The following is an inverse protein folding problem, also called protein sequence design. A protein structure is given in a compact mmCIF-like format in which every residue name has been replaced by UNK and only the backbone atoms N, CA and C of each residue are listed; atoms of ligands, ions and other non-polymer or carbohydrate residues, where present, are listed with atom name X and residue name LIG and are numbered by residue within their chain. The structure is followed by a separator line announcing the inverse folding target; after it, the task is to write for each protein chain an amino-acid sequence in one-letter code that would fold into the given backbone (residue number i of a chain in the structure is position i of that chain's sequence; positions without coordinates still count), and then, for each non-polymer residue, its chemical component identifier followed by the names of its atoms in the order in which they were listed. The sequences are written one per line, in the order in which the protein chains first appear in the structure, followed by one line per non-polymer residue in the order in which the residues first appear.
data_IF_373632943991
#
_entry.id   IF_373632943991
#
_cell.length_a   1.000
_cell.length_b   1.000
_cell.length_c   1.000
_cell.angle_alpha   90.00
_cell.angle_beta   90.00
_cell.angle_gamma   90.00
#
_symmetry.space_group_name_H-M   'P 1'
#
loop_
_entity.id
_entity.type
_entity.pdbx_description
1 polymer ?
#
# COMPACT_ATOMS: atom_id res chain seq x y z
N UNK A 1 -18.91 60.32 -36.14
CA UNK A 1 -19.17 58.64 -36.79
C UNK A 1 -17.98 57.65 -35.91
N UNK A 2 -19.37 56.64 -35.74
CA UNK A 2 -19.17 55.50 -36.03
C UNK A 2 -17.80 54.85 -35.26
N UNK A 3 -17.41 54.32 -34.40
CA UNK A 3 -17.83 52.86 -33.99
C UNK A 3 -16.51 52.53 -32.35
N UNK A 4 -16.88 51.64 -31.34
CA UNK A 4 -16.56 50.31 -31.28
C UNK A 4 -17.64 50.10 -30.12
N UNK A 5 -19.06 49.47 -29.95
CA UNK A 5 -19.33 48.37 -28.97
C UNK A 5 -18.75 46.96 -29.48
N UNK A 6 -18.13 46.30 -28.46
CA UNK A 6 -17.83 44.50 -28.43
C UNK A 6 -16.87 44.06 -27.41
N UNK A 7 -17.11 43.81 -26.74
CA UNK A 7 -16.74 42.73 -26.40
C UNK A 7 -16.31 43.18 -24.62
N UNK A 8 -17.94 42.62 -23.74
CA UNK A 8 -18.02 41.92 -22.31
C UNK A 8 -19.10 41.14 -22.62
N UNK A 9 -18.94 39.95 -22.83
CA UNK A 9 -19.27 38.63 -22.06
C UNK A 9 -18.59 37.50 -22.39
N UNK A 10 -17.69 37.13 -21.38
CA UNK A 10 -17.76 35.86 -21.18
C UNK A 10 -16.69 35.58 -19.97
N UNK A 11 -17.02 35.99 -19.14
CA UNK A 11 -16.34 35.52 -17.61
C UNK A 11 -17.43 35.46 -16.46
N UNK A 12 -18.74 34.87 -16.79
CA UNK A 12 -19.80 34.72 -15.15
C UNK A 12 -19.87 33.16 -15.41
N UNK A 13 -19.23 32.18 -15.74
CA UNK A 13 -19.74 30.86 -15.85
C UNK A 13 -18.58 29.97 -15.14
N UNK A 14 -17.41 30.69 -14.60
CA UNK A 14 -16.50 29.32 -13.76
C UNK A 14 -16.66 29.86 -12.29
N UNK A 15 -17.08 30.29 -11.95
CA UNK A 15 -17.36 30.72 -10.13
C UNK A 15 -18.26 29.36 -9.38
N UNK A 16 -19.58 29.28 -10.57
CA UNK A 16 -20.80 28.64 -9.38
C UNK A 16 -20.20 26.47 -9.26
N UNK A 17 -19.27 26.10 -9.74
CA UNK A 17 -18.76 24.58 -8.95
C UNK A 17 -18.26 24.73 -8.22
N UNK A 18 -17.30 25.81 -7.79
CA UNK A 18 -16.23 26.00 -7.25
C UNK A 18 -16.47 25.72 -5.03
N UNK A 19 -17.74 26.47 -5.36
CA UNK A 19 -18.74 27.06 -3.82
C UNK A 19 -19.26 25.57 -3.42
N UNK A 20 -19.97 24.92 -3.92
CA UNK A 20 -20.78 23.96 -3.74
C UNK A 20 -19.75 22.40 -3.15
N UNK A 21 -18.57 22.10 -3.73
CA UNK A 21 -17.59 21.49 -3.59
C UNK A 21 -17.17 21.26 -1.83
N UNK A 22 -16.99 23.00 -1.97
CA UNK A 22 -16.27 23.71 -0.51
C UNK A 22 -17.51 23.36 0.80
N UNK A 23 -18.83 23.38 0.45
CA UNK A 23 -19.77 23.49 1.49
C UNK A 23 -19.90 21.99 2.06
N UNK A 24 -19.95 21.14 1.08
CA UNK A 24 -20.22 19.69 1.75
C UNK A 24 -18.95 19.16 2.55
N UNK A 25 -17.60 19.91 2.48
CA UNK A 25 -16.74 19.52 3.68
C UNK A 25 -16.83 19.96 4.88
N UNK A 26 -17.77 21.03 5.05
CA UNK A 26 -17.84 21.45 6.62
C UNK A 26 -19.35 21.69 7.02
N UNK A 27 -20.23 20.79 6.80
CA UNK A 27 -21.21 19.86 7.05
C UNK A 27 -20.87 19.07 8.67
N UNK A 28 -21.76 19.52 9.78
CA UNK A 28 -21.34 18.53 10.75
C UNK A 28 -22.75 17.87 11.22
N UNK A 29 -23.51 18.20 10.70
CA UNK A 29 -24.81 17.41 10.44
C UNK A 29 -26.02 17.36 9.07
N UNK A 30 -26.44 15.85 9.20
CA UNK A 30 -27.25 16.11 7.66
C UNK A 30 -28.14 16.90 7.19
N UNK A 31 -28.38 17.05 5.81
CA UNK A 31 -29.32 18.27 5.36
C UNK A 31 -30.34 17.67 5.75
N UNK A 32 -31.14 18.79 5.58
CA UNK A 32 -32.89 18.86 5.76
C UNK A 32 -33.04 17.57 5.23
N UNK A 33 -33.35 17.30 3.59
CA UNK A 33 -33.51 16.16 2.59
C UNK A 33 -33.17 14.77 3.36
N UNK A 34 -32.37 14.80 3.71
CA UNK A 34 -31.13 13.29 4.26
C UNK A 34 -31.80 13.00 5.91
N UNK A 35 -32.47 14.19 6.52
CA UNK A 35 -32.92 13.60 7.85
C UNK A 35 -34.18 13.77 7.88
N UNK A 36 -34.60 14.21 6.87
CA UNK A 36 -36.29 13.92 6.78
C UNK A 36 -36.68 12.75 6.19
N UNK A 37 -35.51 12.17 5.04
CA UNK A 37 -35.48 10.41 4.50
C UNK A 37 -34.87 9.68 5.89
N UNK A 38 -34.36 9.78 7.16
CA UNK A 38 -33.95 9.18 8.66
C UNK A 38 -35.15 9.22 9.07
N UNK A 39 -35.40 10.44 9.35
CA UNK A 39 -36.99 10.28 10.10
C UNK A 39 -38.20 9.32 9.33
N UNK A 40 -38.35 9.41 8.30
CA UNK A 40 -39.20 8.59 7.32
C UNK A 40 -39.40 7.27 7.47
N UNK A 41 -38.32 6.59 7.28
CA UNK A 41 -37.25 5.59 7.48
C UNK A 41 -37.60 4.92 8.73
N UNK A 42 -37.50 5.82 9.77
CA UNK A 42 -37.30 5.09 11.46
C UNK A 42 -35.82 4.80 11.22
N UNK A 43 -34.62 5.54 11.25
CA UNK A 43 -33.45 4.76 11.02
C UNK A 43 -32.50 5.35 11.96
N UNK A 44 -31.74 4.76 12.66
CA UNK A 44 -30.85 4.84 13.84
C UNK A 44 -29.34 5.44 13.27
N UNK A 45 -28.91 6.44 13.82
CA UNK A 45 -27.77 7.26 13.40
C UNK A 45 -26.74 6.29 14.17
N UNK A 46 -25.33 6.32 13.78
CA UNK A 46 -24.44 6.01 14.77
C UNK A 46 -22.98 7.18 13.87
N UNK A 47 -22.30 6.91 15.30
CA UNK A 47 -20.99 8.27 14.93
C UNK A 47 -19.80 7.59 14.07
N UNK A 48 -18.77 8.18 14.26
CA UNK A 48 -17.52 7.27 13.80
C UNK A 48 -16.84 6.40 14.73
N UNK A 49 -16.94 6.49 16.25
CA UNK A 49 -15.77 5.70 16.95
C UNK A 49 -17.26 4.28 17.27
N UNK A 50 -18.47 4.22 16.76
CA UNK A 50 -19.32 3.44 16.61
C UNK A 50 -18.92 2.27 15.64
N UNK A 51 -19.02 3.05 14.67
CA UNK A 51 -18.04 2.49 13.23
C UNK A 51 -17.08 1.83 13.25
N UNK A 52 -15.53 2.83 13.63
CA UNK A 52 -14.65 2.09 14.46
C UNK A 52 -14.42 0.71 15.27
N UNK A 53 -15.16 0.98 16.11
CA UNK A 53 -15.75 -0.32 16.78
C UNK A 53 -16.13 -1.14 15.96
N UNK A 54 -17.17 -1.31 15.18
CA UNK A 54 -17.84 -2.33 14.71
C UNK A 54 -16.77 -2.72 13.38
N UNK A 55 -16.01 -2.07 13.16
CA UNK A 55 -14.75 -3.00 11.71
C UNK A 55 -14.13 -3.61 12.68
N UNK A 56 -13.60 -4.05 13.88
CA UNK A 56 -12.62 -4.58 14.48
C UNK A 56 -11.54 -4.03 13.82
N UNK A 57 -10.69 -4.94 13.07
CA UNK A 57 -9.12 -4.73 12.43
C UNK A 57 -9.54 -4.40 11.42
N UNK A 58 -10.59 -4.09 10.97
CA UNK A 58 -10.78 -3.68 9.59
C UNK A 58 -10.95 -4.61 8.31
N UNK A 59 -10.60 -5.98 8.64
CA UNK A 59 -11.32 -7.27 7.65
C UNK A 59 -13.05 -7.66 7.77
N UNK A 60 -13.21 -8.40 6.95
CA UNK A 60 -14.55 -9.19 6.99
C UNK A 60 -14.62 -9.71 8.25
N UNK A 61 -13.83 -10.89 8.64
CA UNK A 61 -14.41 -11.77 9.57
C UNK A 61 -14.05 -11.19 11.11
N UNK A 62 -13.66 -10.08 10.90
CA UNK A 62 -12.72 -9.38 12.31
C UNK A 62 -14.53 -8.17 12.71
N UNK A 63 -15.05 -7.84 11.42
CA UNK A 63 -16.05 -7.12 11.60
C UNK A 63 -17.84 -7.59 12.60
N UNK A 64 -18.07 -6.67 13.66
CA UNK A 64 -19.31 -7.36 14.54
C UNK A 64 -20.44 -7.05 13.63
N UNK A 65 -20.12 -6.08 12.70
CA UNK A 65 -21.43 -5.32 11.87
C UNK A 65 -20.76 -5.72 10.42
N UNK A 66 -21.79 -5.59 9.54
CA UNK A 66 -21.56 -5.48 8.04
C UNK A 66 -21.56 -4.20 7.90
N UNK A 67 -20.99 -3.61 7.07
CA UNK A 67 -20.58 -2.38 6.67
C UNK A 67 -20.75 -1.99 4.85
N UNK A 68 -22.42 -1.29 4.67
CA UNK A 68 -22.61 -1.25 3.54
C UNK A 68 -22.55 0.18 2.66
N UNK A 69 -21.45 0.52 1.81
CA UNK A 69 -21.08 1.52 0.74
C UNK A 69 -22.38 1.49 0.05
N UNK A 70 -22.69 2.87 0.15
CA UNK A 70 -24.40 3.15 -0.59
C UNK A 70 -23.69 3.99 -2.04
N UNK A 71 -22.64 4.55 -2.03
CA UNK A 71 -21.70 4.97 -3.41
C UNK A 71 -22.01 4.23 -4.82
N UNK A 72 -21.77 5.18 -5.91
CA UNK A 72 -21.66 4.12 -6.98
C UNK A 72 -20.32 3.46 -6.75
N UNK A 73 -20.14 2.20 -7.41
CA UNK A 73 -18.84 1.41 -7.83
C UNK A 73 -17.84 1.64 -7.70
N UNK A 74 -17.49 3.13 -8.94
CA UNK A 74 -16.29 3.74 -9.20
C UNK A 74 -16.16 4.53 -7.91
N UNK A 75 -17.07 4.96 -7.17
CA UNK A 75 -16.39 5.87 -5.63
C UNK A 75 -15.79 4.66 -4.68
N UNK A 76 -16.22 3.63 -5.04
CA UNK A 76 -16.39 2.49 -3.54
C UNK A 76 -14.71 1.74 -4.04
N UNK A 77 -14.52 1.72 -5.00
CA UNK A 77 -13.32 1.15 -6.15
C UNK A 77 -11.88 2.02 -5.57
N UNK A 78 -12.36 3.41 -5.71
CA UNK A 78 -11.65 4.73 -5.21
C UNK A 78 -11.18 4.76 -3.80
N UNK A 79 -11.91 4.21 -2.94
CA UNK A 79 -11.71 4.14 -1.66
C UNK A 79 -12.99 4.24 -0.92
N UNK A 80 -13.03 3.10 0.06
CA UNK A 80 -13.87 2.93 0.73
C UNK A 80 -13.76 2.74 2.55
N UNK A 81 -14.76 2.97 2.96
CA UNK A 81 -14.08 2.06 5.19
C UNK A 81 -13.71 0.59 4.62
N UNK A 82 -12.97 0.36 5.85
CA UNK A 82 -12.49 -0.67 5.50
C UNK A 82 -13.63 -1.93 6.13
N UNK A 83 -13.62 -3.24 5.25
CA UNK A 83 -15.08 -4.47 5.51
C UNK A 83 -15.59 -4.25 4.71
N UNK A 84 -15.99 -2.83 3.89
CA UNK A 84 -17.30 -2.75 3.63
C UNK A 84 -17.61 -3.27 2.00
N UNK A 85 -19.08 -3.70 1.97
CA UNK A 85 -19.41 -4.09 0.40
C UNK A 85 -20.26 -3.00 -0.15
N UNK A 86 -20.34 -3.25 -1.53
CA UNK A 86 -20.95 -1.89 -2.32
C UNK A 86 -21.63 -2.62 -2.43
N UNK A 87 -22.85 -1.84 -2.64
CA UNK A 87 -24.69 -1.36 -2.72
C UNK A 87 -25.33 -0.17 -3.04
N UNK A 88 -24.55 0.27 -4.23
CA UNK A 88 -25.64 1.48 -4.81
C UNK A 88 -26.93 1.10 -4.66
N UNK A 89 -27.17 2.41 -5.17
CA UNK A 89 -28.76 2.98 -4.79
C UNK A 89 -29.09 2.19 -5.80
N UNK A 90 -29.06 2.36 -7.06
CA UNK A 90 -29.40 2.70 -8.73
C UNK A 90 -29.40 0.69 -9.02
N UNK A 91 -28.74 -0.06 -8.70
CA UNK A 91 -28.16 -1.37 -9.14
C UNK A 91 -28.07 -2.36 -7.90
N UNK A 92 -29.49 -1.78 -6.89
CA UNK A 92 -29.30 -2.40 -5.08
C UNK A 92 -29.72 -3.94 -5.51
N UNK A 93 -30.46 -4.26 -6.45
CA UNK A 93 -31.01 -5.94 -6.71
C UNK A 93 -29.33 -6.82 -6.87
N UNK A 94 -28.67 -6.10 -7.86
CA UNK A 94 -27.64 -6.92 -8.02
C UNK A 94 -26.72 -6.94 -7.30
N UNK A 95 -26.24 -5.88 -6.58
CA UNK A 95 -25.14 -5.87 -5.39
C UNK A 95 -25.42 -6.24 -4.38
N UNK A 96 -26.84 -6.36 -4.06
CA UNK A 96 -27.17 -7.22 -3.07
C UNK A 96 -27.24 -8.35 -2.50
N UNK A 97 -27.05 -9.37 -4.17
CA UNK A 97 -26.38 -10.73 -3.85
C UNK A 97 -25.34 -10.85 -3.07
N UNK A 98 -24.54 -9.93 -3.07
CA UNK A 98 -22.97 -10.20 -2.31
C UNK A 98 -23.42 -10.19 -0.75
N UNK A 99 -24.21 -9.96 -0.10
CA UNK A 99 -25.04 -9.87 0.96
C UNK A 99 -26.40 -10.61 1.73
N UNK A 100 -27.00 -11.50 0.50
CA UNK A 100 -28.18 -12.03 0.63
C UNK A 100 -28.58 -13.27 1.46
N UNK A 101 -27.41 -13.38 1.50
CA UNK A 101 -26.96 -14.92 3.07
C UNK A 101 -27.19 -14.66 4.76
N UNK A 102 -26.38 -13.14 4.65
CA UNK A 102 -26.47 -12.62 5.46
C UNK A 102 -27.74 -12.52 6.34
N UNK A 103 -27.21 -13.71 7.90
CA UNK A 103 -28.70 -13.24 8.84
C UNK A 103 -29.03 -12.16 8.78
N UNK A 104 -30.61 -12.02 8.71
CA UNK A 104 -31.52 -10.37 8.69
C UNK A 104 -31.36 -9.88 10.28
N UNK A 105 -31.50 -10.17 11.12
CA UNK A 105 -30.96 -9.83 12.62
C UNK A 105 -29.68 -9.34 13.11
N UNK A 106 -28.81 -9.81 11.61
CA UNK A 106 -27.45 -8.85 11.64
C UNK A 106 -27.27 -7.57 11.59
N UNK A 107 -26.66 -6.87 12.31
CA UNK A 107 -26.13 -5.38 12.35
C UNK A 107 -25.97 -5.01 11.02
N UNK A 108 -26.41 -3.97 10.43
CA UNK A 108 -26.10 -3.45 8.98
C UNK A 108 -25.69 -2.21 9.03
N UNK A 109 -24.29 -1.52 8.81
CA UNK A 109 -24.12 -0.02 9.03
C UNK A 109 -24.52 0.56 7.32
N UNK A 110 -25.45 1.70 7.07
CA UNK A 110 -25.15 2.20 5.97
C UNK A 110 -24.32 3.92 5.65
N UNK A 111 -23.48 3.28 4.91
CA UNK A 111 -22.83 4.96 4.87
C UNK A 111 -22.98 5.37 2.91
N UNK A 112 -22.62 6.84 2.83
CA UNK A 112 -22.19 6.96 1.60
C UNK A 112 -21.30 8.26 1.16
N UNK A 113 -21.27 9.19 0.43
CA UNK A 113 -20.49 10.47 0.50
C UNK A 113 -20.89 11.77 1.52
N UNK A 114 -21.14 11.24 2.83
CA UNK A 114 -21.42 12.43 3.96
C UNK A 114 -22.82 12.93 4.23
N UNK A 115 -23.08 13.89 4.74
CA UNK A 115 -24.22 14.70 5.21
C UNK A 115 -25.35 15.58 4.46
N UNK A 116 -24.80 14.93 3.25
CA UNK A 116 -25.65 15.50 2.23
C UNK A 116 -26.31 14.74 1.11
N UNK A 117 -25.35 13.07 1.47
CA UNK A 117 -25.90 12.15 0.34
C UNK A 117 -27.33 11.11 0.85
N UNK A 118 -28.48 11.33 0.09
CA UNK A 118 -29.18 11.16 0.29
C UNK A 118 -29.39 9.36 0.16
N UNK A 119 -28.48 8.39 -0.07
CA UNK A 119 -28.06 7.27 -1.38
C UNK A 119 -28.26 6.38 -0.07
N UNK A 120 -27.63 6.47 1.80
CA UNK A 120 -27.66 6.39 2.70
C UNK A 120 -28.61 5.14 2.56
N UNK A 121 -30.02 6.44 3.49
CA UNK A 121 -31.19 6.64 3.78
C UNK A 121 -32.12 5.72 2.83
N UNK A 122 -31.84 5.65 1.32
CA UNK A 122 -32.71 5.14 0.80
C UNK A 122 -32.05 3.99 0.29
N UNK A 123 -31.06 3.10 0.61
CA UNK A 123 -30.61 1.93 0.72
C UNK A 123 -30.87 1.49 2.13
N UNK A 124 -30.83 2.09 3.12
CA UNK A 124 -31.06 1.36 4.29
C UNK A 124 -32.44 0.78 4.29
N UNK A 125 -33.57 1.31 3.17
CA UNK A 125 -34.58 1.42 3.73
C UNK A 125 -34.83 -0.06 2.74
N UNK A 126 -34.55 0.12 1.39
CA UNK A 126 -34.39 -0.89 1.07
C UNK A 126 -33.84 -2.61 1.65
N UNK A 127 -32.62 -2.26 2.07
CA UNK A 127 -32.44 -3.47 2.90
C UNK A 127 -33.77 -3.97 4.03
N UNK A 128 -34.15 -2.92 4.72
CA UNK A 128 -35.60 -3.05 5.66
C UNK A 128 -36.23 -3.80 5.35
N UNK A 129 -36.70 -3.40 3.83
CA UNK A 129 -37.73 -4.25 2.81
C UNK A 129 -37.27 -5.46 2.41
N UNK A 130 -36.07 -5.73 2.86
CA UNK A 130 -35.68 -7.01 2.27
C UNK A 130 -35.17 -8.00 3.33
N UNK A 131 -35.98 -7.26 4.43
CA UNK A 131 -36.08 -8.28 5.64
C UNK A 131 -34.64 -8.22 6.62
N UNK A 132 -34.33 -7.59 6.64
CA UNK A 132 -32.93 -7.08 7.52
C UNK A 132 -33.56 -5.88 8.64
N UNK A 133 -33.24 -6.51 9.86
CA UNK A 133 -34.32 -5.89 11.26
C UNK A 133 -33.68 -5.05 11.97
N UNK A 134 -31.93 -4.88 11.60
CA UNK A 134 -30.91 -3.86 12.30
C UNK A 134 -30.06 -3.14 11.57
N UNK A 135 -30.97 -2.20 11.08
CA UNK A 135 -30.15 -1.53 9.82
C UNK A 135 -30.29 0.16 10.54
N UNK A 136 -28.63 0.71 10.52
CA UNK A 136 -28.08 1.62 11.04
C UNK A 136 -27.45 2.60 10.06
N UNK A 137 -27.43 4.26 9.89
CA UNK A 137 -26.78 4.88 9.23
C UNK A 137 -25.65 5.63 9.98
N UNK A 138 -24.84 5.56 9.08
CA UNK A 138 -23.16 6.28 9.75
C UNK A 138 -23.56 7.87 8.67
N UNK A 139 -24.04 8.80 8.82
CA UNK A 139 -24.22 9.98 7.64
C UNK A 139 -23.33 10.82 7.46
N UNK A 140 -21.99 10.58 8.28
CA UNK A 140 -20.75 11.39 7.80
C UNK A 140 -19.88 10.70 7.31
N UNK A 141 -20.08 9.10 7.16
CA UNK A 141 -20.10 8.59 5.45
C UNK A 141 -18.05 8.66 5.62
N UNK A 142 -17.55 7.92 4.27
CA UNK A 142 -16.34 7.80 3.69
C UNK A 142 -15.36 9.71 4.46
N UNK A 143 -16.41 10.77 4.05
CA UNK A 143 -15.33 11.48 3.86
C UNK A 143 -14.73 12.15 5.32
N UNK A 144 -15.44 12.32 6.19
CA UNK A 144 -15.44 12.21 7.65
C UNK A 144 -14.35 11.34 8.41
N UNK A 145 -14.44 9.69 7.51
CA UNK A 145 -13.56 8.52 8.12
C UNK A 145 -12.33 8.89 7.19
N UNK A 146 -12.41 9.13 6.06
CA UNK A 146 -11.04 9.22 5.14
C UNK A 146 -10.12 10.40 5.78
N UNK A 147 -10.82 11.53 6.43
CA UNK A 147 -10.06 12.52 7.49
C UNK A 147 -9.02 11.73 8.38
N UNK A 148 -9.59 10.92 9.04
CA UNK A 148 -8.76 9.99 10.27
C UNK A 148 -8.81 8.65 10.27
N UNK A 149 -8.63 8.05 8.94
CA UNK A 149 -8.33 6.79 9.28
C UNK A 149 -8.07 6.34 7.49
N UNK A 150 -7.21 5.07 7.39
CA UNK A 150 -7.11 4.64 5.98
C UNK A 150 -8.52 4.15 5.27
N UNK A 151 -7.81 4.15 4.22
CA UNK A 151 -9.25 3.22 3.44
C UNK A 151 -8.89 2.12 2.48
N UNK A 152 -9.75 1.00 1.75
CA UNK A 152 -9.69 -0.11 1.11
C UNK A 152 -9.60 0.64 -0.28
N UNK A 153 -8.72 0.09 -1.00
CA UNK A 153 -9.26 0.74 -2.87
C UNK A 153 -9.20 -1.06 -3.57
N UNK A 154 -9.43 -0.80 -4.62
CA UNK A 154 -10.24 -2.30 -5.29
C UNK A 154 -8.68 -2.45 -6.37
N UNK A 155 -8.65 -3.26 -6.53
CA UNK A 155 -7.83 -3.82 -7.95
C UNK A 155 -7.55 -2.80 -8.69
N UNK A 156 -8.23 -2.18 -9.72
CA UNK A 156 -8.21 -1.09 -10.54
C UNK A 156 -7.20 0.15 -10.01
N UNK A 157 -7.38 0.59 -9.04
CA UNK A 157 -6.71 1.49 -8.52
C UNK A 157 -5.36 0.83 -7.78
N UNK A 158 -4.91 -0.67 -7.55
CA UNK A 158 -4.17 -1.16 -6.81
C UNK A 158 -3.70 -1.53 -8.06
N UNK A 159 -3.78 -1.83 -9.29
CA UNK A 159 -2.60 -2.00 -10.18
C UNK A 159 -2.72 -0.31 -10.84
N UNK A 160 -3.09 0.58 -10.92
CA UNK A 160 -2.94 2.09 -11.22
C UNK A 160 -1.68 2.10 -10.38
N UNK A 161 -1.77 2.46 -9.08
CA UNK A 161 -0.32 1.91 -8.60
C UNK A 161 0.91 2.04 -8.74
N UNK A 162 0.32 0.35 -9.09
CA UNK A 162 1.83 -0.65 -9.33
C UNK A 162 2.37 -0.06 -10.55
N UNK A 163 1.59 0.10 -11.63
CA UNK A 163 1.92 -0.02 -13.44
C UNK A 163 2.57 1.71 -13.34
N UNK A 164 2.21 2.25 -12.22
CA UNK A 164 2.90 3.92 -12.23
C UNK A 164 3.98 3.99 -11.16
N UNK A 165 4.77 3.48 -10.15
CA UNK A 165 5.16 2.97 -9.45
C UNK A 165 4.94 4.09 -8.12
N UNK A 166 3.42 4.70 -8.22
CA UNK A 166 2.85 5.63 -7.51
C UNK A 166 2.76 5.63 -6.06
N UNK A 167 3.03 3.95 -5.78
CA UNK A 167 2.77 4.08 -4.23
C UNK A 167 3.57 2.49 -3.76
N UNK A 168 4.35 2.47 -2.78
CA UNK A 168 5.20 1.51 -2.02
C UNK A 168 3.79 0.69 -1.95
N UNK A 169 4.30 -0.56 -2.11
CA UNK A 169 3.42 -2.17 -2.25
C UNK A 169 3.96 -3.09 -1.18
N UNK A 170 3.34 -3.20 -0.23
CA UNK A 170 3.74 -3.86 0.78
C UNK A 170 3.06 -5.55 0.97
N UNK A 171 3.21 -6.32 0.78
CA UNK A 171 3.12 -7.59 1.33
C UNK A 171 3.18 -8.28 2.75
N UNK A 172 1.78 -8.10 3.23
CA UNK A 172 1.96 -8.61 4.94
C UNK A 172 1.95 -9.70 5.39
N UNK A 173 1.58 -10.94 4.37
CA UNK A 173 1.53 -12.00 4.68
C UNK A 173 3.06 -12.37 5.22
N UNK A 174 3.23 -13.94 5.53
CA UNK A 174 4.02 -14.79 5.98
C UNK A 174 5.68 -14.44 4.88
N UNK A 175 6.99 -14.08 5.27
CA UNK A 175 7.97 -14.18 4.25
C UNK A 175 7.81 -15.29 3.57
N UNK A 176 7.59 -16.29 3.55
CA UNK A 176 7.37 -17.82 2.68
C UNK A 176 6.18 -18.00 1.76
N UNK A 177 5.39 -17.22 2.22
CA UNK A 177 4.44 -16.85 1.07
C UNK A 177 4.55 -15.78 -0.23
N UNK A 178 4.97 -14.29 0.11
CA UNK A 178 5.85 -13.66 -0.18
C UNK A 178 6.85 -14.39 -1.26
N UNK A 179 7.23 -15.08 -1.05
CA UNK A 179 8.89 -15.82 -1.44
C UNK A 179 7.85 -16.43 -3.08
N UNK A 180 6.59 -17.50 -2.61
CA UNK A 180 6.22 -18.01 -3.40
C UNK A 180 5.59 -17.53 -4.48
N UNK A 181 4.73 -16.26 -4.29
CA UNK A 181 4.40 -15.34 -5.05
C UNK A 181 3.64 -14.01 -4.34
N UNK A 182 4.01 -13.00 -5.24
CA UNK A 182 3.53 -11.68 -4.94
C UNK A 182 2.74 -10.69 -5.77
N UNK A 183 2.59 -9.55 -5.52
CA UNK A 183 2.50 -8.73 -6.38
C UNK A 183 3.71 -8.09 -6.87
N UNK A 184 4.14 -7.43 -8.48
CA UNK A 184 5.28 -7.46 -9.04
C UNK A 184 5.61 -5.77 -8.42
N UNK A 185 6.86 -5.75 -7.59
CA UNK A 185 7.05 -4.60 -6.79
C UNK A 185 6.89 -4.25 -5.65
N UNK A 186 5.83 -5.46 -4.88
CA UNK A 186 5.78 -5.40 -3.87
C UNK A 186 7.09 -5.91 -2.68
N UNK A 187 6.92 -4.99 -1.74
CA UNK A 187 8.32 -4.92 -0.40
C UNK A 187 7.37 -6.61 0.31
N UNK A 188 8.13 -7.56 1.04
CA UNK A 188 7.31 -8.23 2.33
C UNK A 188 8.12 -7.68 3.34
N UNK A 189 7.03 -7.35 4.34
CA UNK A 189 6.75 -6.86 5.83
C UNK A 189 5.35 -7.50 6.51
N UNK A 190 5.62 -9.20 7.07
CA UNK A 190 4.44 -9.90 7.42
C UNK A 190 4.48 -8.56 8.74
N UNK A 191 3.39 -8.83 9.46
CA UNK A 191 2.63 -8.18 10.17
C UNK A 191 2.95 -8.76 12.06
N UNK A 192 4.14 -9.61 12.05
CA UNK A 192 4.34 -10.41 12.84
C UNK A 192 5.55 -9.71 13.33
N UNK A 193 6.42 -9.48 11.92
CA UNK A 193 7.77 -8.70 11.72
C UNK A 193 8.14 -6.92 11.59
N UNK A 194 6.77 -6.58 11.80
CA UNK A 194 6.96 -4.91 11.56
C UNK A 194 7.35 -4.24 12.22
N UNK A 195 7.31 -4.09 13.93
CA UNK A 195 8.33 -3.49 14.72
C UNK A 195 10.06 -3.63 14.00
N UNK A 196 10.41 -5.10 13.38
CA UNK A 196 11.75 -5.62 13.04
C UNK A 196 11.92 -4.48 12.02
N UNK A 197 11.27 -4.56 11.17
CA UNK A 197 11.27 -3.94 9.68
C UNK A 197 10.54 -2.41 9.01
N UNK A 198 10.37 -1.57 10.69
CA UNK A 198 10.00 -0.07 10.35
C UNK A 198 10.69 0.40 9.33
N UNK A 199 11.90 0.23 9.51
CA UNK A 199 12.97 1.28 8.65
C UNK A 199 12.85 1.01 6.96
N UNK A 200 11.67 -0.14 6.77
CA UNK A 200 11.56 -0.33 5.11
C UNK A 200 10.56 0.41 4.61
N UNK A 201 9.65 1.66 5.69
CA UNK A 201 8.90 2.18 5.36
C UNK A 201 9.78 3.61 4.64
N UNK A 202 9.13 4.57 4.01
CA UNK A 202 9.43 5.63 3.72
C UNK A 202 9.53 6.57 5.10
N UNK A 203 10.67 7.62 5.13
CA UNK A 203 10.95 8.52 6.56
C UNK A 203 9.59 9.61 5.88
N UNK A 204 9.34 9.93 4.58
CA UNK A 204 7.92 10.68 4.47
C UNK A 204 6.99 10.07 4.85
N UNK A 205 6.10 10.75 5.69
CA UNK A 205 4.91 9.79 6.46
C UNK A 205 3.85 10.61 4.95
N UNK A 206 3.84 11.25 4.45
CA UNK A 206 2.99 11.99 3.14
C UNK A 206 3.24 10.72 2.08
N UNK A 207 4.14 9.86 1.88
CA UNK A 207 4.49 8.97 0.45
C UNK A 207 2.73 8.06 1.00
N UNK A 208 2.29 7.86 -0.39
CA UNK A 208 1.59 6.56 -0.53
C UNK A 208 2.08 5.29 -0.26
N UNK A 209 1.61 4.85 0.79
CA UNK A 209 1.49 3.25 0.92
C UNK A 209 0.21 2.23 0.35
N UNK A 210 0.88 1.28 -0.08
CA UNK A 210 -0.85 0.13 -0.51
C UNK A 210 -0.39 -0.72 0.08
N UNK A 211 -0.91 -1.47 0.97
CA UNK A 211 -0.77 -2.81 1.83
C UNK A 211 -1.66 -4.13 1.13
N UNK A 212 -1.35 -5.50 0.95
CA UNK A 212 -1.91 -6.51 0.87
C UNK A 212 -2.16 -7.25 1.54
N UNK A 213 -2.89 -8.58 1.73
CA UNK A 213 -2.61 -10.09 2.52
C UNK A 213 -3.20 -10.70 1.48
N UNK A 214 -3.54 -11.77 2.15
CA UNK A 214 -4.47 -13.09 1.24
C UNK A 214 -6.02 -12.80 0.88
N UNK A 215 -6.30 -11.50 0.81
CA UNK A 215 -8.07 -11.33 0.34
C UNK A 215 -8.89 -11.01 2.05
N UNK A 216 -10.35 -10.91 1.36
CA UNK A 216 -11.06 -9.81 2.60
C UNK A 216 -10.90 -10.27 3.97
N UNK A 217 -10.58 -11.74 4.08
CA UNK A 217 -10.98 -12.18 5.67
C UNK A 217 -9.61 -12.28 6.32
N UNK A 218 -8.30 -11.77 5.68
CA UNK A 218 -7.02 -11.91 6.37
C UNK A 218 -7.39 -10.27 6.76
N UNK A 219 -6.68 -10.28 8.03
CA UNK A 219 -6.24 -9.34 9.07
C UNK A 219 -5.04 -8.93 8.66
N UNK A 220 -4.08 -9.27 8.82
CA UNK A 220 -2.63 -9.01 8.48
C UNK A 220 -2.51 -7.43 8.06
N UNK A 221 -2.78 -7.03 6.32
CA UNK A 221 -2.79 -5.99 5.66
C UNK A 221 -3.37 -4.96 6.87
N UNK A 222 -4.64 -4.93 7.31
CA UNK A 222 -4.89 -3.76 8.38
C UNK A 222 -4.48 -3.75 9.38
N UNK A 223 -3.70 -5.16 9.79
CA UNK A 223 -2.81 -4.66 11.22
C UNK A 223 -1.90 -3.97 11.17
N UNK A 224 -1.07 -4.24 9.66
CA UNK A 224 -0.07 -3.09 9.10
C UNK A 224 -0.32 -1.88 9.05
N UNK A 225 -1.71 -1.66 8.64
CA UNK A 225 -2.04 -0.23 8.34
C UNK A 225 -2.63 0.33 9.72
N UNK A 226 -3.04 -0.37 10.56
CA UNK A 226 -3.58 0.75 11.55
C UNK A 226 -1.89 1.04 12.53
N UNK A 227 -0.67 0.08 12.20
CA UNK A 227 -0.01 0.24 13.09
C UNK A 227 1.26 1.90 11.95
N UNK A 228 0.65 1.63 10.95
CA UNK A 228 1.34 2.52 10.25
C UNK A 228 0.83 4.05 10.27
N UNK A 229 -0.79 3.82 10.75
CA UNK A 229 -1.14 5.41 10.98
C UNK A 229 -1.40 5.76 12.15
N UNK A 230 -0.60 4.75 13.45
CA UNK A 230 -0.59 5.17 14.58
C UNK A 230 0.63 5.54 14.85
N UNK A 231 1.98 5.20 13.89
CA UNK A 231 3.16 6.27 14.12
C UNK A 231 2.85 7.22 12.85
N UNK A 232 1.67 8.06 12.54
CA UNK A 232 1.31 9.00 11.87
C UNK A 232 1.98 9.35 10.12
N UNK A 233 1.60 8.20 9.32
CA UNK A 233 1.72 8.05 7.78
C UNK A 233 -0.09 8.38 7.44
N UNK A 234 0.34 9.07 7.19
CA UNK A 234 -1.04 9.67 6.62
C UNK A 234 -1.93 9.00 5.30
N UNK A 235 -1.21 8.88 4.23
CA UNK A 235 -1.46 7.96 3.18
C UNK A 235 -1.34 6.90 2.92
N UNK A 236 -2.18 6.04 3.66
CA UNK A 236 -1.79 4.28 3.69
C UNK A 236 -3.31 3.98 3.21
N UNK A 237 -3.44 3.09 2.32
CA UNK A 237 -4.50 2.54 1.67
C UNK A 237 -4.47 0.96 2.34
N UNK A 238 -5.38 0.04 2.08
CA UNK A 238 -5.32 -1.32 1.88
C UNK A 238 -6.01 -1.76 0.69
N UNK A 239 -5.28 -3.17 -0.14
CA UNK A 239 -6.14 -3.67 -1.67
C UNK A 239 -6.54 -4.99 -0.34
N UNK A 240 -8.16 -4.81 -0.09
CA UNK A 240 -8.60 -5.92 0.99
C UNK A 240 -8.86 -7.12 0.10
N UNK A 241 -9.26 -6.96 -1.38
CA UNK A 241 -8.84 -8.17 -2.49
C UNK A 241 -7.66 -9.11 -2.22
N UNK A 242 -6.57 -8.45 -1.89
CA UNK A 242 -5.12 -9.14 -2.03
C UNK A 242 -4.54 -9.95 -3.30
N UNK A 243 -3.91 -10.72 -2.70
CA UNK A 243 -3.42 -11.28 -4.32
C UNK A 243 -4.37 -12.46 -4.63
N UNK A 244 -5.43 -13.04 -4.09
CA UNK A 244 -6.18 -13.81 -4.78
C UNK A 244 -6.98 -12.88 -5.96
N UNK A 245 -7.52 -11.88 -5.46
CA UNK A 245 -8.35 -10.60 -6.50
C UNK A 245 -7.49 -10.21 -7.54
N UNK A 246 -5.91 -10.01 -7.47
CA UNK A 246 -5.08 -9.78 -8.34
C UNK A 246 -4.59 -10.51 -9.20
N UNK A 247 -4.95 -11.91 -8.89
CA UNK A 247 -4.78 -13.48 -9.50
C UNK A 247 -6.16 -13.34 -10.40
N UNK A 248 -7.09 -13.57 -10.23
CA UNK A 248 -8.38 -13.44 -10.81
C UNK A 248 -8.57 -12.40 -11.79
N UNK A 249 -8.10 -11.35 -11.26
CA UNK A 249 -7.94 -10.17 -12.35
C UNK A 249 -7.31 -10.58 -13.36
N UNK A 250 -6.32 -11.55 -13.93
CA UNK A 250 -5.49 -11.80 -14.81
C UNK A 250 -4.02 -11.22 -14.75
N UNK A 251 -3.72 -10.47 -13.54
CA UNK A 251 -2.57 -9.51 -13.77
C UNK A 251 -1.91 -10.52 -12.78
N UNK A 252 -0.23 -10.00 -13.46
CA UNK A 252 0.88 -10.68 -13.36
C UNK A 252 1.49 -10.65 -12.03
N UNK A 253 1.92 -11.63 -11.59
CA UNK A 253 2.48 -12.05 -9.94
C UNK A 253 4.06 -12.55 -10.36
N UNK A 254 5.08 -12.11 -9.78
CA UNK A 254 6.66 -12.69 -9.57
C UNK A 254 6.30 -13.44 -8.41
N UNK A 255 7.30 -14.91 -8.44
CA UNK A 255 7.73 -15.93 -7.65
C UNK A 255 9.66 -15.71 -7.62
N UNK A 256 10.15 -15.31 -6.31
CA UNK A 256 11.18 -15.75 -6.09
C UNK A 256 11.57 -17.19 -5.89
N UNK A 257 10.52 -17.94 -5.59
CA UNK A 257 10.56 -19.30 -5.46
C UNK A 257 10.90 -19.94 -6.90
N UNK A 258 10.83 -19.88 -8.24
CA UNK A 258 10.62 -20.17 -8.73
C UNK A 258 12.11 -20.73 -9.72
N UNK A 259 13.33 -19.88 -9.50
CA UNK A 259 14.61 -19.86 -9.75
C UNK A 259 14.97 -21.42 -9.73
N UNK A 260 14.38 -22.11 -8.91
CA UNK A 260 15.06 -23.71 -8.63
C UNK A 260 14.35 -24.94 -9.00
N UNK A 261 13.09 -24.20 -9.98
CA UNK A 261 12.57 -25.72 -11.03
C UNK A 261 12.26 -26.12 -12.47
N UNK A 262 13.60 -25.64 -13.04
CA UNK A 262 13.75 -26.00 -13.91
C UNK A 262 14.01 -27.50 -14.26
N UNK A 263 13.06 -28.43 -13.81
CA UNK A 263 12.67 -29.73 -14.13
C UNK A 263 12.97 -30.23 -15.54
N UNK A 264 14.38 -30.11 -15.68
CA UNK A 264 15.51 -31.39 -16.48
C UNK A 264 17.12 -31.00 -16.33
N UNK A 265 17.58 -30.95 -15.36
CA UNK A 265 19.17 -30.99 -15.35
C UNK A 265 19.01 -31.65 -14.07
N UNK A 266 19.54 -33.86 -13.89
CA UNK A 266 20.52 -33.89 -12.79
C UNK A 266 21.78 -33.57 -13.38
N UNK A 267 21.91 -32.42 -12.51
CA UNK A 267 23.06 -31.88 -12.17
C UNK A 267 23.06 -31.20 -10.99
N UNK A 268 23.75 -32.07 -9.47
CA UNK A 268 23.78 -31.30 -8.31
C UNK A 268 24.74 -30.18 -8.83
N UNK A 269 24.12 -29.46 -8.88
CA UNK A 269 24.83 -27.80 -9.14
C UNK A 269 25.21 -27.35 -7.39
N UNK A 270 26.27 -27.30 -6.73
CA UNK A 270 26.17 -26.51 -5.57
C UNK A 270 26.19 -24.99 -5.85
N UNK A 271 25.59 -24.66 -5.33
CA UNK A 271 25.23 -23.34 -5.14
C UNK A 271 26.71 -22.24 -4.96
N UNK A 272 27.05 -21.88 -6.33
CA UNK A 272 28.64 -21.31 -5.69
C UNK A 272 27.93 -20.23 -4.61
N UNK A 273 28.99 -20.97 -3.36
CA UNK A 273 29.01 -19.62 -2.23
C UNK A 273 29.45 -18.88 -2.74
N UNK A 274 29.95 -17.97 -3.95
CA UNK A 274 30.75 -16.47 -3.96
C UNK A 274 30.32 -16.31 -5.36
N UNK A 275 29.90 -15.04 -5.38
CA UNK A 275 30.23 -14.00 -6.83
C UNK A 275 31.14 -14.50 -7.93
N UNK A 276 31.69 -14.16 -8.77
CA UNK A 276 32.23 -14.02 -9.91
C UNK A 276 33.36 -13.50 -9.26
N UNK A 277 33.54 -12.62 -8.67
CA UNK A 277 34.18 -11.72 -8.51
C UNK A 277 34.97 -12.04 -6.57
N UNK A 278 34.11 -12.91 -6.26
CA UNK A 278 34.30 -12.98 -4.89
C UNK A 278 33.27 -12.13 -3.74
N UNK A 279 32.50 -11.96 -3.85
CA UNK A 279 31.53 -11.17 -2.89
C UNK A 279 30.34 -12.75 -2.32
N UNK A 280 30.56 -12.60 -0.90
CA UNK A 280 29.90 -13.63 -0.49
C UNK A 280 28.63 -13.67 -0.80
N UNK A 281 27.74 -14.62 -1.18
CA UNK A 281 26.24 -14.45 -1.48
C UNK A 281 25.69 -15.45 -0.44
N UNK A 282 24.14 -14.15 -0.53
CA UNK A 282 23.12 -14.36 0.56
C UNK A 282 22.34 -15.49 0.63
N UNK A 283 21.66 -15.72 1.34
CA UNK A 283 20.60 -16.97 0.99
C UNK A 283 19.56 -16.29 0.11
N UNK A 284 19.32 -15.46 -0.26
CA UNK A 284 17.99 -14.87 -0.56
C UNK A 284 18.68 -14.26 -2.04
N UNK A 285 18.15 -14.72 -3.54
CA UNK A 285 18.48 -14.17 -4.81
C UNK A 285 18.44 -12.45 -4.73
N UNK A 286 19.86 -12.43 -5.10
CA UNK A 286 20.66 -11.36 -5.53
C UNK A 286 20.80 -10.44 -4.08
N UNK A 287 21.03 -11.13 -3.01
CA UNK A 287 21.38 -10.33 -1.42
C UNK A 287 22.85 -10.73 -1.48
N UNK A 288 23.67 -10.29 -0.47
CA UNK A 288 24.92 -10.48 -0.21
C UNK A 288 24.49 -10.92 0.97
N UNK A 289 26.04 -12.19 2.01
CA UNK A 289 25.73 -12.83 3.11
C UNK A 289 25.79 -11.56 3.87
N UNK A 290 24.87 -11.40 4.85
CA UNK A 290 24.95 -9.90 5.52
C UNK A 290 25.95 -10.02 6.81
N UNK A 291 26.23 -11.37 7.39
CA UNK A 291 27.40 -11.22 8.28
C UNK A 291 28.72 -10.77 7.78
N UNK A 292 28.61 -11.67 6.69
CA UNK A 292 30.05 -11.83 6.14
C UNK A 292 30.61 -10.21 5.94
N UNK A 293 29.99 -9.04 4.94
CA UNK A 293 30.03 -8.36 4.56
C UNK A 293 30.17 -6.98 5.84
N UNK A 294 28.95 -7.33 7.20
CA UNK A 294 29.30 -6.48 8.25
C UNK A 294 30.94 -6.35 9.03
N UNK A 295 30.93 -7.73 8.88
CA UNK A 295 32.37 -8.07 9.01
C UNK A 295 33.44 -7.20 8.46
N UNK A 296 33.62 -7.37 7.43
CA UNK A 296 34.21 -6.23 6.19
C UNK A 296 34.20 -5.36 6.57
N UNK A 297 32.80 -4.42 6.87
CA UNK A 297 32.70 -2.18 6.99
C UNK A 297 32.96 -2.78 8.29
N UNK A 298 32.81 -3.31 9.74
CA UNK A 298 33.22 -2.50 10.86
C UNK A 298 34.68 -2.54 10.97
N UNK A 299 35.65 -3.68 10.53
CA UNK A 299 37.18 -3.65 10.00
C UNK A 299 37.45 -2.81 9.06
N UNK A 300 36.80 -2.20 8.48
CA UNK A 300 37.21 -1.10 7.11
C UNK A 300 38.00 -1.95 6.01
N UNK A 301 37.62 -3.34 5.89
CA UNK A 301 38.24 -4.16 5.06
C UNK A 301 37.61 -4.55 3.52
N UNK A 302 36.53 -3.41 3.43
CA UNK A 302 35.51 -3.74 2.16
C UNK A 302 36.74 -4.40 0.98
N UNK A 303 36.77 -5.13 0.41
CA UNK A 303 37.62 -5.30 -1.39
C UNK A 303 37.27 -3.48 -2.03
N UNK A 304 38.49 -3.48 -2.42
CA UNK A 304 38.20 -2.75 -4.04
C UNK A 304 37.52 -2.50 -4.74
N UNK A 305 37.44 -3.91 -4.84
CA UNK A 305 36.28 -4.52 -6.44
C UNK A 305 34.59 -4.24 -5.99
N UNK A 306 34.57 -3.99 -4.41
CA UNK A 306 33.14 -4.01 -4.08
C UNK A 306 32.79 -2.47 -3.92
N UNK A 307 31.74 -1.95 -4.20
CA UNK A 307 31.21 -0.27 -4.39
C UNK A 307 30.09 -0.54 -3.70
N UNK A 308 29.96 -0.41 -2.21
CA UNK A 308 29.19 0.15 -1.52
C UNK A 308 27.89 1.23 -1.96
N UNK A 309 26.94 1.21 -2.58
CA UNK A 309 26.08 2.44 -2.60
C UNK A 309 25.00 2.39 -2.13
N UNK A 310 24.98 3.74 -1.86
CA UNK A 310 24.11 4.00 -0.62
C UNK A 310 22.97 4.56 -1.28
N UNK A 311 21.58 4.15 -1.39
CA UNK A 311 20.69 4.84 -2.08
C UNK A 311 19.53 5.69 -1.95
N UNK A 312 19.56 5.89 -0.54
CA UNK A 312 18.78 7.17 0.01
C UNK A 312 19.19 8.53 -0.43
N UNK A 313 18.36 9.27 -0.51
CA UNK A 313 18.25 11.06 -0.36
C UNK A 313 19.84 11.59 0.21
N UNK A 314 20.54 12.73 -0.40
CA UNK A 314 21.67 13.43 -0.05
C UNK A 314 21.63 13.90 1.26
N UNK A 315 20.12 14.05 1.38
CA UNK A 315 20.25 14.51 3.42
C UNK A 315 20.63 13.20 4.59
N UNK A 316 19.88 12.49 3.41
CA UNK A 316 20.08 11.20 4.88
C UNK A 316 21.28 10.60 4.79
N UNK A 317 21.99 10.69 3.46
CA UNK A 317 23.67 9.96 3.31
C UNK A 317 24.65 11.26 3.71
N UNK A 318 24.39 12.30 3.93
CA UNK A 318 24.93 13.66 5.01
C UNK A 318 24.99 13.58 6.65
N UNK A 319 24.10 12.83 6.99
CA UNK A 319 23.73 12.85 8.70
C UNK A 319 24.54 11.40 8.79
N UNK A 320 24.94 10.51 7.92
CA UNK A 320 25.94 9.43 7.94
C UNK A 320 25.71 8.54 7.30
N UNK A 321 27.04 7.69 7.09
CA UNK A 321 26.83 6.26 5.59
C UNK A 321 27.58 5.85 6.11
N UNK A 322 27.66 4.17 5.39
CA UNK A 322 29.12 3.54 5.69
C UNK A 322 30.20 4.08 4.83
N UNK A 323 31.44 4.02 4.94
CA UNK A 323 32.28 4.40 5.21
C UNK A 323 32.64 4.00 4.07
N UNK A 324 33.16 4.99 2.74
CA UNK A 324 33.31 4.27 1.86
C UNK A 324 32.39 4.11 0.25
N UNK A 325 31.44 4.01 1.27
CA UNK A 325 29.88 4.01 0.51
C UNK A 325 29.88 5.60 -0.58
N UNK A 326 28.91 5.00 -1.98
CA UNK A 326 28.99 6.58 -2.87
C UNK A 326 27.36 6.72 -2.58
N UNK A 327 26.85 7.49 -2.88
CA UNK A 327 25.54 8.22 -2.85
C UNK A 327 24.67 8.11 -4.45
N UNK A 328 23.98 7.23 -4.39
CA UNK A 328 22.91 7.51 -5.78
C UNK A 328 21.36 7.26 -4.92
N UNK A 329 20.62 8.45 -5.27
CA UNK A 329 19.30 8.46 -4.82
C UNK A 329 18.29 7.49 -5.94
N UNK A 330 18.41 6.11 -5.82
CA UNK A 330 17.36 5.73 -6.64
C UNK A 330 16.07 5.72 -6.56
N UNK A 331 15.50 6.04 -5.42
CA UNK A 331 14.06 6.64 -5.69
C UNK A 331 13.46 7.43 -6.63
N UNK A 332 14.23 8.39 -6.70
CA UNK A 332 13.87 9.55 -8.35
C UNK A 332 14.06 8.83 -9.41
N UNK A 333 15.41 7.93 -9.76
CA UNK A 333 15.78 7.32 -10.73
C UNK A 333 14.72 6.68 -11.55
N UNK A 334 14.84 6.76 -13.06
CA UNK A 334 13.90 5.26 -13.99
C UNK A 334 15.38 4.15 -13.44
N UNK A 335 15.24 2.84 -14.19
CA UNK A 335 15.62 2.19 -13.78
C UNK A 335 17.02 2.26 -15.42
N UNK A 336 16.87 2.56 -16.46
CA UNK A 336 18.26 3.47 -16.78
C UNK A 336 19.10 4.06 -16.60
N UNK A 337 18.35 5.66 -15.59
CA UNK A 337 19.03 6.17 -15.14
C UNK A 337 20.53 5.83 -14.47
N UNK A 338 19.56 4.67 -13.15
CA UNK A 338 19.75 4.23 -12.00
C UNK A 338 21.22 3.22 -12.99
N UNK A 339 21.12 2.20 -13.25
CA UNK A 339 21.96 1.60 -13.99
C UNK A 339 23.47 2.50 -14.84
N UNK A 340 23.05 2.94 -15.18
CA UNK A 340 24.18 3.95 -15.94
C UNK A 340 25.01 4.64 -14.80
N UNK A 341 24.10 5.22 -14.02
CA UNK A 341 25.02 5.89 -12.55
C UNK A 341 25.66 4.73 -11.78
N UNK A 342 25.64 3.35 -11.93
CA UNK A 342 26.70 2.46 -11.58
C UNK A 342 27.83 2.24 -11.80
N UNK A 343 29.58 2.33 -10.90
CA UNK A 343 30.54 1.89 -11.64
C UNK A 343 30.76 0.90 -12.47
N UNK A 344 31.06 0.78 -13.50
CA UNK A 344 30.75 -0.42 -14.59
C UNK A 344 31.99 -1.79 -14.23
N UNK A 345 33.11 -1.44 -13.63
CA UNK A 345 34.17 -2.24 -13.36
C UNK A 345 34.12 -2.77 -11.85
N UNK A 346 33.29 -2.81 -10.95
CA UNK A 346 32.77 -2.86 -9.66
C UNK A 346 31.69 -3.64 -9.14
N UNK A 347 31.60 -5.10 -8.46
CA UNK A 347 30.90 -5.14 -7.71
C UNK A 347 30.12 -4.38 -7.04
N UNK A 348 28.59 -4.27 -6.93
CA UNK A 348 27.63 -3.45 -6.59
C UNK A 348 26.59 -4.10 -5.37
N UNK A 349 26.92 -3.29 -3.87
CA UNK A 349 26.05 -3.53 -3.05
C UNK A 349 25.37 -2.38 -2.55
N UNK A 350 24.12 -2.06 -3.20
CA UNK A 350 23.08 -1.43 -2.31
C UNK A 350 23.18 -1.73 -1.43
N UNK A 351 23.05 -0.27 -0.32
CA UNK A 351 22.24 -0.17 1.17
C UNK A 351 21.57 0.71 1.14
N UNK A 352 20.52 0.53 2.58
CA UNK A 352 19.65 2.26 3.01
C UNK A 352 19.84 1.39 4.31
N UNK A 353 18.70 2.46 5.39
CA UNK A 353 18.76 2.43 6.88
C UNK A 353 17.98 0.57 6.84
N UNK A 354 17.33 0.09 6.07
CA UNK A 354 16.67 -1.20 6.48
C UNK A 354 16.80 -2.25 5.72
N UNK A 355 17.50 -2.01 4.45
CA UNK A 355 17.19 -3.40 3.47
C UNK A 355 16.07 -3.45 2.75
N UNK A 356 14.98 -2.63 2.62
CA UNK A 356 14.28 -3.12 1.47
C UNK A 356 14.53 -1.93 0.50
N UNK A 357 14.98 -0.40 0.57
CA UNK A 357 14.89 0.18 -0.44
C UNK A 357 16.14 -0.29 -1.18
N UNK A 358 17.30 -1.01 -0.74
CA UNK A 358 18.26 -1.37 -1.38
C UNK A 358 17.22 -2.85 -2.44
N UNK A 359 16.57 -3.66 -1.88
CA UNK A 359 16.29 -4.59 -2.30
C UNK A 359 15.35 -4.12 -3.54
N UNK A 360 15.09 -2.76 -3.57
CA UNK A 360 13.73 -2.01 -4.49
C UNK A 360 14.39 -1.97 -5.45
N UNK A 361 15.68 -1.14 -5.63
CA UNK A 361 16.93 -0.47 -6.05
C UNK A 361 17.00 -1.57 -7.19
N UNK A 362 17.25 -3.05 -6.30
CA UNK A 362 18.26 -4.33 -7.19
C UNK A 362 16.82 -5.04 -8.18
N UNK A 363 15.49 -4.75 -7.42
CA UNK A 363 14.21 -5.60 -7.91
C UNK A 363 14.39 -4.59 -9.39
N UNK A 364 13.93 -3.11 -9.37
CA UNK A 364 13.75 -2.22 -10.41
C UNK A 364 14.75 -2.63 -11.44
N UNK A 365 15.88 -2.87 -11.08
CA UNK A 365 16.98 -3.31 -12.11
C UNK A 365 16.64 -4.81 -12.72
N UNK A 366 16.50 -5.64 -12.03
CA UNK A 366 16.04 -7.13 -12.23
C UNK A 366 14.87 -7.43 -13.00
N UNK A 367 13.96 -6.30 -12.90
CA UNK A 367 12.63 -6.21 -13.55
C UNK A 367 12.64 -6.17 -14.98
N UNK A 368 13.53 -4.92 -15.47
CA UNK A 368 13.90 -4.08 -16.51
C UNK A 368 14.98 -5.29 -17.20
N UNK A 369 15.41 -6.41 -16.75
CA UNK A 369 16.18 -6.95 -17.30
C UNK A 369 18.15 -6.43 -18.13
N UNK A 370 18.18 -5.72 -16.22
CA UNK A 370 19.79 -5.24 -17.00
C UNK A 370 20.58 -6.47 -16.63
N UNK A 371 22.07 -6.44 -17.04
CA UNK A 371 22.81 -7.21 -16.25
C UNK A 371 22.99 -7.47 -15.02
N UNK A 372 22.32 -8.27 -14.35
CA UNK A 372 22.83 -8.28 -12.43
C UNK A 372 23.49 -9.43 -12.10
N UNK A 373 24.70 -9.60 -13.07
CA UNK A 373 25.75 -10.46 -12.52
C UNK A 373 26.83 -10.20 -11.24
N UNK A 374 26.71 -8.66 -11.49
CA UNK A 374 27.35 -8.29 -10.30
C UNK A 374 26.97 -6.86 -9.53
N UNK A 375 25.46 -6.99 -9.16
CA UNK A 375 24.55 -6.15 -8.63
C UNK A 375 23.95 -6.96 -7.44
N UNK A 376 23.94 -6.48 -6.59
CA UNK A 376 23.64 -6.94 -4.92
C UNK A 376 22.95 -5.90 -3.84
N UNK A 377 22.19 -6.52 -3.23
CA UNK A 377 21.27 -5.74 -2.35
C UNK A 377 22.33 -6.49 -0.66
N UNK A 378 22.07 -5.24 -0.09
CA UNK A 378 22.46 -5.53 2.06
C UNK A 378 21.27 -5.73 2.37
N UNK A 379 21.05 -6.97 2.73
CA UNK A 379 19.65 -6.50 3.84
C UNK A 379 20.00 -6.43 5.67
N UNK A 380 19.88 -5.30 6.15
CA UNK A 380 20.41 -4.69 7.19
C UNK A 380 19.84 -3.67 7.52
N UNK A 381 19.58 -3.91 8.87
CA UNK A 381 18.98 -2.65 9.87
C UNK A 381 20.69 -1.42 9.97
N UNK A 382 20.91 -0.47 9.33
CA UNK A 382 21.88 0.25 9.26
C UNK A 382 21.61 1.94 10.17
N UNK A 383 22.49 1.90 11.37
CA UNK A 383 22.32 3.43 11.77
C UNK A 383 23.77 3.68 11.95
N UNK A 384 24.00 4.73 11.16
CA UNK A 384 25.26 5.36 10.83
C UNK A 384 25.45 6.96 11.62
N UNK A 385 26.09 7.07 12.88
CA UNK A 385 26.81 8.87 13.07
C UNK A 385 27.93 9.02 11.83
N UNK A 386 27.86 10.05 11.12
CA UNK A 386 29.20 10.18 10.80
C UNK A 386 29.56 8.72 9.60
N UNK A 387 30.72 8.30 9.82
CA UNK A 387 30.94 7.18 9.64
C UNK A 387 31.11 5.60 10.52
N UNK A 388 30.27 6.04 11.49
CA UNK A 388 30.43 4.72 12.92
C UNK A 388 29.01 4.49 12.79
N UNK A 389 28.70 2.86 12.09
CA UNK A 389 27.41 2.69 11.88
C UNK A 389 27.23 1.39 12.71
N UNK A 390 26.25 1.17 13.45
CA UNK A 390 25.65 -0.03 13.96
C UNK A 390 24.74 -0.47 12.72
N UNK A 391 25.60 -1.73 12.80
CA UNK A 391 24.84 -2.67 12.01
C UNK A 391 23.85 -3.67 12.21
N UNK A 392 23.03 -4.11 11.88
CA UNK A 392 22.07 -5.16 12.59
C UNK A 392 21.51 -6.63 11.15
N UNK A 393 22.12 -7.50 11.14
CA UNK A 393 21.59 -8.09 9.82
C UNK A 393 20.41 -8.76 9.79
N UNK A 394 19.66 -8.79 8.78
CA UNK A 394 18.42 -9.67 8.49
C UNK A 394 18.09 -10.69 7.91
N UNK A 395 19.28 -11.02 7.19
CA UNK A 395 19.33 -12.46 7.42
C UNK A 395 19.44 -13.43 8.15
N UNK A 396 19.52 -14.42 8.08
CA UNK A 396 17.96 -15.16 6.70
C UNK A 396 16.86 -14.37 7.45
N UNK A 397 15.59 -13.93 6.36
CA UNK A 397 14.49 -13.83 6.76
C UNK A 397 13.95 -15.20 7.14
N UNK A 398 13.88 -15.61 8.18
CA UNK A 398 13.08 -17.18 8.39
C UNK A 398 11.11 -16.89 8.40
#
# INVERSE_FOLDING_TARGET
MRKVIKNIVLASFLAISGVWAQNELNLKEPTKAVYDLIKKYNLEQVDYEYVKKSIGLGNRSSASSILIDARPALKYQKGTIPSSYNIPDTNFDEYYKAISDIPKDKELIVFCGGYSCEKSPIVAQKLKEKGHKNVKIYSAGEPEWSTKNYLEVDTIVTKAYQENNSALLVDARPFAKYLQETIIGAISVPDTDFEKLLGRFPINKDEKILIFCSGFNCEKSNIVANKLYALGYKNVVVYAGGLPAWKEAGLKTTSFAKASKDENAQTSIKKDEFSKNGLKLGKDEGSVDGEWLKALILENKVPEYIQIVNILNEQEFKNGHIKGSINIEAGKLSAKELYEKLPKNKTIVFHCTAGSRSLEAWMKLNSNKYDMSEIYYFDANITCKGNNCKIDVNEPLE
#
